data_IF_629294039805
#
_entry.id   IF_629294039805
#
_cell.length_a   1.000
_cell.length_b   1.000
_cell.length_c   1.000
_cell.angle_alpha   90.00
_cell.angle_beta   90.00
_cell.angle_gamma   90.00
#
_symmetry.space_group_name_H-M   'P 1'
#
loop_
_entity.id
_entity.type
_entity.pdbx_description
1 polymer ?
#
# COMPACT_ATOMS: atom_id res chain seq x y z
N UNK A 1 -37.82 -3.02 7.37
CA UNK A 1 -36.96 -3.08 8.79
C UNK A 1 -35.50 -3.14 8.25
N UNK A 2 -34.83 -2.09 9.47
CA UNK A 2 -33.08 -2.38 9.41
C UNK A 2 -32.77 -3.32 10.39
N UNK A 3 -32.13 -4.05 9.81
CA UNK A 3 -31.62 -6.06 10.47
C UNK A 3 -30.84 -4.95 11.55
N UNK A 4 -30.75 -5.38 12.27
CA UNK A 4 -29.64 -5.29 13.53
C UNK A 4 -28.41 -5.99 13.22
N UNK A 5 -27.07 -5.68 13.13
CA UNK A 5 -25.55 -6.79 13.32
C UNK A 5 -25.99 -7.96 14.30
N UNK A 6 -25.59 -8.92 14.16
CA UNK A 6 -25.33 -9.68 15.30
C UNK A 6 -23.96 -9.02 16.06
N UNK A 7 -24.07 -10.13 17.35
CA UNK A 7 -23.15 -9.91 18.26
C UNK A 7 -21.35 -10.32 17.54
N UNK A 8 -21.74 -11.29 17.05
CA UNK A 8 -20.45 -12.22 15.91
C UNK A 8 -20.12 -10.87 15.40
N UNK A 9 -20.98 -10.56 14.26
CA UNK A 9 -20.67 -9.39 13.34
C UNK A 9 -20.18 -7.92 13.86
N UNK A 10 -20.53 -7.85 15.28
CA UNK A 10 -20.04 -6.54 15.91
C UNK A 10 -18.50 -6.87 16.35
N UNK A 11 -18.35 -7.92 16.53
CA UNK A 11 -17.20 -8.69 17.42
C UNK A 11 -15.84 -8.53 16.59
N UNK A 12 -16.47 -8.86 15.38
CA UNK A 12 -15.26 -9.62 14.29
C UNK A 12 -15.03 -7.60 13.37
N UNK A 13 -16.26 -6.70 13.34
CA UNK A 13 -15.49 -5.55 12.91
C UNK A 13 -15.02 -4.65 14.09
N UNK A 14 -15.05 -4.71 15.18
CA UNK A 14 -14.10 -4.24 16.59
C UNK A 14 -13.04 -4.96 16.47
N UNK A 15 -12.67 -6.69 16.05
CA UNK A 15 -11.12 -6.94 16.02
C UNK A 15 -10.80 -6.42 14.71
N UNK A 16 -11.25 -6.39 14.02
CA UNK A 16 -10.80 -5.81 12.13
C UNK A 16 -10.45 -4.90 12.42
N UNK A 17 -10.85 -3.60 13.06
CA UNK A 17 -10.86 -2.33 13.43
C UNK A 17 -9.20 -2.19 14.34
N UNK A 18 -9.22 -3.21 15.35
CA UNK A 18 -8.26 -2.87 16.62
C UNK A 18 -6.77 -3.77 15.70
N UNK A 19 -7.12 -4.83 15.17
CA UNK A 19 -5.83 -5.59 14.79
C UNK A 19 -5.62 -4.65 13.70
N UNK A 20 -5.97 -4.00 12.22
CA UNK A 20 -5.45 -3.00 11.48
C UNK A 20 -4.76 -2.24 12.00
N UNK A 21 -5.02 -1.63 13.01
CA UNK A 21 -4.40 -0.28 13.60
C UNK A 21 -3.32 -0.61 14.24
N UNK A 22 -2.81 -1.76 15.15
CA UNK A 22 -2.07 -1.97 15.93
C UNK A 22 -0.85 -3.33 14.93
N UNK A 23 -1.40 -3.23 13.58
CA UNK A 23 0.21 -4.50 12.35
C UNK A 23 0.23 -2.85 11.99
N UNK A 24 -0.30 -1.99 11.55
CA UNK A 24 -0.15 -1.00 11.14
C UNK A 24 1.08 0.12 11.50
N UNK A 25 0.62 0.13 12.40
CA UNK A 25 1.62 0.87 13.92
C UNK A 25 2.96 0.18 13.92
N UNK A 26 2.81 -1.21 14.50
CA UNK A 26 3.64 -1.88 14.31
C UNK A 26 5.10 -1.78 13.19
N UNK A 27 4.93 -2.48 11.75
CA UNK A 27 5.10 -1.92 10.62
C UNK A 27 6.11 -1.05 10.44
N UNK A 28 5.14 0.02 10.32
CA UNK A 28 5.77 1.72 10.69
C UNK A 28 6.74 1.81 12.17
N UNK A 29 6.45 1.27 12.99
CA UNK A 29 7.64 1.23 13.86
C UNK A 29 8.94 1.19 13.26
N UNK A 30 8.98 -0.89 12.97
CA UNK A 30 9.79 -1.44 12.30
C UNK A 30 9.98 -0.45 11.38
N UNK A 31 9.99 0.31 10.28
CA UNK A 31 10.65 0.51 9.23
C UNK A 31 11.26 1.62 9.77
N UNK A 32 10.96 2.30 10.71
CA UNK A 32 11.40 3.98 11.42
C UNK A 32 12.51 3.42 12.26
N UNK A 33 12.74 1.99 12.64
CA UNK A 33 13.99 1.52 13.51
C UNK A 33 14.67 0.68 12.55
N UNK A 34 14.56 0.35 11.02
CA UNK A 34 15.40 0.50 9.90
C UNK A 34 16.01 1.71 9.30
N UNK A 35 15.48 2.53 9.80
CA UNK A 35 16.03 4.13 9.34
C UNK A 35 15.07 4.29 7.79
N UNK A 36 13.89 3.18 7.79
CA UNK A 36 13.18 3.73 6.42
C UNK A 36 12.31 5.27 6.61
N UNK A 37 12.05 5.62 5.61
CA UNK A 37 10.44 6.58 5.82
C UNK A 37 9.29 5.78 6.11
N UNK A 38 8.06 6.38 6.07
CA UNK A 38 6.77 6.18 6.33
C UNK A 38 6.47 5.24 5.11
N UNK A 39 5.63 3.92 5.72
CA UNK A 39 5.08 2.69 4.67
C UNK A 39 4.21 3.74 3.47
N UNK A 40 3.84 5.30 3.83
CA UNK A 40 2.98 5.58 2.68
C UNK A 40 3.99 5.67 1.64
N UNK A 41 5.30 6.07 1.45
CA UNK A 41 6.38 6.75 0.78
C UNK A 41 6.46 5.05 -0.09
N UNK A 42 6.68 4.10 0.52
CA UNK A 42 6.58 2.49 0.07
C UNK A 42 5.60 2.48 -1.28
N UNK A 43 4.35 2.74 -0.08
CA UNK A 43 3.01 2.23 -1.18
C UNK A 43 3.26 3.39 -2.62
N UNK A 44 3.34 4.97 -2.22
CA UNK A 44 3.42 5.36 -3.76
C UNK A 44 4.36 4.82 -4.39
N UNK A 45 5.53 4.66 -4.38
CA UNK A 45 6.81 4.24 -4.92
C UNK A 45 6.35 2.83 -5.84
N UNK A 46 5.54 1.92 -5.11
CA UNK A 46 5.14 0.88 -5.16
C UNK A 46 4.37 0.85 -6.57
N UNK A 47 3.24 1.69 -6.20
CA UNK A 47 1.90 1.63 -7.46
C UNK A 47 2.41 2.61 -8.35
N UNK A 48 3.09 3.60 -8.49
CA UNK A 48 4.17 4.12 -9.56
C UNK A 48 4.99 3.16 -10.23
N UNK A 49 5.69 2.39 -9.71
CA UNK A 49 6.90 1.79 -10.44
C UNK A 49 6.28 0.21 -11.34
N UNK A 50 5.00 0.01 -10.63
CA UNK A 50 3.98 -1.12 -11.17
C UNK A 50 3.08 -0.27 -12.94
N UNK A 51 3.15 1.30 -12.79
CA UNK A 51 2.26 1.77 -13.59
C UNK A 51 2.95 1.11 -14.65
N UNK A 52 2.34 1.15 -16.20
CA UNK A 52 2.64 1.01 -17.43
C UNK A 52 4.09 1.69 -17.79
N UNK A 53 3.82 2.92 -17.40
CA UNK A 53 4.89 4.08 -17.88
C UNK A 53 5.91 4.91 -17.07
N UNK A 54 5.68 4.10 -15.40
CA UNK A 54 6.22 4.45 -14.23
C UNK A 54 5.43 6.10 -14.11
N UNK A 55 4.26 6.18 -14.53
CA UNK A 55 3.87 7.40 -14.05
C UNK A 55 2.24 7.13 -14.07
N UNK A 56 1.77 7.95 -12.84
CA UNK A 56 0.06 8.40 -12.73
C UNK A 56 -0.04 9.62 -12.38
N UNK A 57 -1.48 9.90 -12.74
CA UNK A 57 -2.12 10.85 -12.05
C UNK A 57 -1.97 11.14 -10.80
N UNK A 58 -2.14 12.69 -10.10
CA UNK A 58 -2.37 12.09 -8.40
C UNK A 58 -3.70 11.48 -8.53
N UNK A 59 -4.66 11.78 -8.89
CA UNK A 59 -6.43 10.99 -8.34
C UNK A 59 -5.75 9.53 -8.97
N UNK A 60 -5.31 9.07 -9.77
CA UNK A 60 -4.59 7.54 -9.95
C UNK A 60 -4.03 6.80 -9.20
N UNK A 61 -2.83 7.43 -8.55
CA UNK A 61 -1.89 7.48 -7.50
C UNK A 61 -3.22 7.10 -6.45
N UNK A 62 -3.52 8.43 -5.77
CA UNK A 62 -4.48 7.63 -4.67
C UNK A 62 -5.22 7.13 -4.45
N UNK A 63 -6.40 6.50 -5.51
CA UNK A 63 -7.08 5.17 -5.35
C UNK A 63 -6.15 4.27 -5.59
N UNK A 64 -4.83 3.91 -6.18
CA UNK A 64 -4.45 2.54 -6.28
C UNK A 64 -3.48 2.23 -4.88
N UNK A 65 -3.13 3.39 -3.97
CA UNK A 65 -2.65 3.46 -2.72
C UNK A 65 -3.74 2.39 -1.97
N UNK A 66 -2.43 1.89 -1.12
CA UNK A 66 -3.42 0.93 0.10
C UNK A 66 -4.06 1.14 0.82
N UNK A 67 -3.00 2.42 1.51
CA UNK A 67 -3.07 3.54 3.15
C UNK A 67 -3.69 4.51 2.28
N UNK A 68 -5.05 5.06 3.05
CA UNK A 68 -5.97 6.32 2.43
C UNK A 68 -4.61 7.20 3.54
N UNK A 69 -4.43 8.30 2.21
CA UNK A 69 -3.72 9.38 2.63
C UNK A 69 -4.82 10.79 2.95
N UNK A 70 -4.39 11.66 4.19
CA UNK A 70 -4.63 12.73 4.52
C UNK A 70 -4.93 13.94 3.32
N UNK A 71 -3.66 13.56 2.32
CA UNK A 71 -3.46 14.44 1.42
C UNK A 71 -2.14 14.10 0.74
N UNK A 72 -2.67 13.35 -0.74
CA UNK A 72 -2.07 12.85 -1.81
C UNK A 72 -0.99 14.11 -2.39
N UNK A 73 -1.35 15.16 -2.45
CA UNK A 73 -0.83 16.03 -3.06
C UNK A 73 0.87 15.94 -2.20
N UNK A 74 0.69 16.52 -0.24
CA UNK A 74 1.48 17.20 0.03
C UNK A 74 2.65 15.52 0.38
N UNK A 75 2.01 14.30 -0.05
CA UNK A 75 3.01 12.97 -0.33
C UNK A 75 3.79 13.03 -1.58
N UNK A 76 2.84 13.50 -2.57
CA UNK A 76 4.03 13.75 -3.75
C UNK A 76 4.27 14.66 -3.60
N UNK A 77 4.90 15.94 -2.62
CA UNK A 77 5.39 17.14 -3.09
C UNK A 77 6.53 16.38 -2.15
N UNK A 78 6.68 15.85 -1.04
CA UNK A 78 7.82 15.21 -0.66
C UNK A 78 8.66 14.04 -1.50
N UNK A 79 7.93 13.32 -2.24
CA UNK A 79 8.15 12.45 -2.58
C UNK A 79 9.44 13.29 -3.84
N UNK A 80 9.18 14.04 -4.95
CA UNK A 80 9.49 15.16 -5.61
C UNK A 80 10.63 16.00 -4.38
N UNK A 81 10.66 16.37 -3.92
CA UNK A 81 11.50 17.30 -3.18
C UNK A 81 12.81 16.74 -2.25
N UNK A 82 12.43 15.32 -2.14
CA UNK A 82 13.51 14.34 -1.92
C UNK A 82 14.48 13.63 -3.45
N UNK A 83 13.60 13.77 -4.42
CA UNK A 83 13.99 13.58 -5.90
C UNK A 83 13.41 11.64 -6.28
N UNK A 84 12.83 10.95 -5.50
CA UNK A 84 12.27 10.04 -5.07
C UNK A 84 10.95 10.31 -6.64
N UNK A 85 10.40 11.23 -6.93
CA UNK A 85 9.62 11.06 -7.84
C UNK A 85 10.00 12.35 -8.43
N UNK A 86 9.15 12.54 -9.76
CA UNK A 86 9.44 13.64 -10.50
C UNK A 86 7.80 14.21 -10.98
N UNK A 87 7.72 15.71 -11.06
CA UNK A 87 6.17 16.06 -11.82
C UNK A 87 6.86 15.93 -13.39
N UNK A 88 5.72 15.81 -13.81
CA UNK A 88 5.75 15.71 -15.30
C UNK A 88 4.11 16.22 -16.53
N UNK A 89 4.57 17.56 -16.78
CA UNK A 89 3.11 17.78 -17.76
C UNK A 89 2.74 16.64 -19.00
N UNK A 90 1.57 17.29 -18.86
CA UNK A 90 1.20 16.21 -20.03
C UNK A 90 1.06 16.97 -21.37
N UNK A 91 1.78 16.53 -22.15
CA UNK A 91 2.20 17.06 -23.87
C UNK A 91 0.10 17.39 -24.18
N UNK A 92 -0.37 16.59 -23.82
CA UNK A 92 -2.01 16.61 -24.83
C UNK A 92 -2.61 17.75 -23.84
N UNK A 93 -2.79 17.76 -23.17
CA UNK A 93 -3.76 18.61 -22.06
C UNK A 93 -2.45 19.04 -21.07
N UNK A 94 -2.44 20.38 -21.20
CA UNK A 94 -1.77 21.36 -20.51
C UNK A 94 -2.16 22.03 -18.96
N UNK A 95 -3.06 20.93 -18.75
CA UNK A 95 -3.94 21.06 -17.57
C UNK A 95 -3.24 19.36 -16.20
N UNK A 96 -3.14 18.45 -17.06
CA UNK A 96 -2.78 17.01 -16.53
C UNK A 96 -1.48 16.76 -15.68
N UNK A 97 -1.55 16.78 -15.18
CA UNK A 97 0.04 16.66 -14.06
C UNK A 97 0.20 14.79 -14.49
N UNK A 98 1.53 14.11 -14.31
CA UNK A 98 2.01 12.99 -13.65
C UNK A 98 2.71 12.96 -12.77
N UNK A 99 3.01 12.16 -12.25
CA UNK A 99 3.86 11.85 -11.21
C UNK A 99 4.88 10.48 -12.31
N UNK A 100 5.36 10.70 -12.09
CA UNK A 100 6.98 9.90 -12.61
C UNK A 100 7.80 9.07 -11.62
N UNK A 101 7.89 7.86 -11.33
CA UNK A 101 8.73 7.48 -10.64
C UNK A 101 9.98 7.39 -11.25
N UNK A 102 11.71 7.91 -10.14
CA UNK A 102 12.88 8.26 -10.36
C UNK A 102 13.74 6.76 -10.73
N UNK A 103 14.96 6.99 -10.54
CA UNK A 103 15.52 5.34 -10.25
C UNK A 103 15.82 5.37 -8.90
N UNK A 104 15.84 6.84 -8.36
CA UNK A 104 16.55 6.99 -6.59
C UNK A 104 14.96 6.16 -6.13
N UNK A 105 13.90 6.93 -6.51
CA UNK A 105 12.29 6.21 -6.50
C UNK A 105 12.64 4.75 -6.10
N UNK A 106 12.89 4.11 -7.48
CA UNK A 106 12.59 2.33 -8.06
C UNK A 106 13.88 1.60 -6.34
N UNK A 107 14.77 2.32 -6.34
CA UNK A 107 15.90 1.79 -5.36
C UNK A 107 15.24 1.77 -3.98
N UNK A 108 15.06 3.02 -3.51
CA UNK A 108 14.43 3.06 -2.27
C UNK A 108 13.14 1.91 -2.30
N UNK A 109 11.90 1.96 -2.99
CA UNK A 109 10.91 0.89 -2.90
C UNK A 109 11.94 -0.03 -2.38
N UNK A 110 12.96 -0.79 -3.52
CA UNK A 110 13.54 -2.51 -3.48
C UNK A 110 14.03 -2.53 -1.91
N UNK A 111 15.00 -1.05 -1.25
CA UNK A 111 15.37 -1.82 0.00
C UNK A 111 14.56 -1.52 1.18
N UNK A 112 13.59 -0.71 0.92
CA UNK A 112 12.32 -0.66 1.89
C UNK A 112 11.71 -2.06 1.63
N UNK A 113 11.76 -2.66 0.47
CA UNK A 113 10.98 -4.50 0.46
C UNK A 113 11.53 -5.33 2.18
N UNK A 114 12.47 -5.27 1.47
CA UNK A 114 13.28 -5.99 2.92
C UNK A 114 13.10 -5.92 4.02
N UNK A 115 13.21 -4.57 4.77
CA UNK A 115 12.54 -4.65 6.13
C UNK A 115 11.23 -4.62 5.99
N UNK A 116 10.41 -4.26 5.15
CA UNK A 116 8.88 -4.20 4.88
C UNK A 116 8.26 -5.57 5.21
N UNK A 117 8.83 -6.54 4.46
CA UNK A 117 8.43 -8.07 4.23
C UNK A 117 9.14 -8.60 5.07
N UNK A 118 10.01 -8.54 5.99
CA UNK A 118 10.12 -9.05 7.27
C UNK A 118 9.39 -8.51 8.68
N UNK A 119 8.80 -7.11 8.45
CA UNK A 119 7.70 -6.79 9.33
C UNK A 119 6.77 -7.40 9.28
N UNK A 120 6.13 -7.91 7.71
CA UNK A 120 4.38 -8.58 7.64
C UNK A 120 4.91 -9.82 8.06
N UNK A 121 6.31 -10.68 8.11
CA UNK A 121 6.61 -12.34 8.51
C UNK A 121 6.48 -12.02 10.04
N UNK A 122 7.06 -10.78 10.63
CA UNK A 122 6.88 -10.78 11.91
C UNK A 122 5.48 -10.62 12.84
N UNK A 123 5.07 -9.89 11.93
CA UNK A 123 3.70 -9.41 12.51
C UNK A 123 2.12 -10.00 12.17
N UNK A 124 2.14 -10.98 10.94
CA UNK A 124 1.30 -11.08 10.46
C UNK A 124 1.94 -13.52 10.11
N UNK A 125 2.93 -13.21 8.98
CA UNK A 125 3.31 -14.70 9.18
C UNK A 125 3.22 -15.20 9.98
N UNK A 126 4.16 -15.05 10.94
CA UNK A 126 4.66 -16.05 12.15
C UNK A 126 3.52 -15.87 13.28
N UNK A 127 1.78 -15.93 13.04
CA UNK A 127 0.99 -15.85 13.90
C UNK A 127 -0.40 -16.53 12.73
N UNK A 128 0.04 -16.56 11.29
CA UNK A 128 -0.94 -17.60 11.01
C UNK A 128 -0.16 -19.18 10.19
N UNK A 129 -0.76 -19.49 9.88
CA UNK A 129 -0.46 -21.00 9.23
C UNK A 129 -0.83 -20.22 7.28
N UNK A 130 -0.04 -20.61 6.74
CA UNK A 130 -0.58 -20.61 5.16
C UNK A 130 -1.97 -20.71 4.68
N UNK A 131 -2.70 -21.98 5.81
CA UNK A 131 -4.01 -22.16 5.41
C UNK A 131 -4.96 -21.45 6.25
N UNK A 132 -4.37 -20.66 7.42
CA UNK A 132 -5.30 -19.69 8.08
C UNK A 132 -4.99 -18.14 7.38
N UNK A 133 -4.05 -18.02 6.83
CA UNK A 133 -3.88 -16.58 6.07
C UNK A 133 -4.85 -16.77 4.71
N UNK A 134 -4.88 -18.17 3.90
CA UNK A 134 -5.77 -17.90 2.70
C UNK A 134 -7.20 -17.83 2.93
N UNK A 135 -7.48 -18.87 4.27
CA UNK A 135 -9.18 -18.32 4.98
C UNK A 135 -9.36 -17.47 5.30
N UNK A 136 -8.64 -16.09 5.65
CA UNK A 136 -8.75 -14.40 6.26
C UNK A 136 -8.67 -14.22 4.85
N UNK A 137 -7.94 -14.46 4.09
CA UNK A 137 -7.81 -13.47 2.78
C UNK A 137 -9.39 -13.80 1.97
N UNK A 138 -9.74 -14.74 2.18
CA UNK A 138 -11.12 -14.94 1.68
C UNK A 138 -12.41 -14.95 2.35
N UNK A 139 -12.43 -14.63 3.64
CA UNK A 139 -13.65 -13.64 4.53
C UNK A 139 -13.32 -12.15 4.00
N UNK A 140 -11.74 -11.66 4.05
CA UNK A 140 -11.78 -10.38 3.72
C UNK A 140 -11.98 -9.60 2.21
N UNK A 141 -11.94 -10.55 1.64
CA UNK A 141 -12.60 -10.25 0.17
C UNK A 141 -14.21 -10.22 -0.18
N UNK A 142 -15.06 -11.12 0.85
CA UNK A 142 -16.16 -10.82 1.18
C UNK A 142 -16.80 -9.58 1.56
N UNK A 143 -15.87 -9.13 2.29
CA UNK A 143 -16.03 -7.87 3.00
C UNK A 143 -15.73 -6.70 2.26
N UNK A 144 -14.79 -7.00 1.20
CA UNK A 144 -14.35 -6.11 0.02
C UNK A 144 -15.15 -6.00 -1.00
N UNK A 145 -16.00 -7.05 -0.98
CA UNK A 145 -16.54 -6.94 -2.70
C UNK A 145 -17.69 -5.73 -3.27
N UNK A 146 -17.88 -5.49 -2.36
CA UNK A 146 -18.89 -3.99 -2.21
C UNK A 146 -18.06 -2.75 -3.26
N UNK A 147 -16.67 -2.85 -3.44
CA UNK A 147 -15.72 -1.54 -3.92
C UNK A 147 -15.12 -2.52 -4.80
N UNK A 148 -15.08 -2.85 -6.45
CA UNK A 148 -13.87 -2.43 -7.33
C UNK A 148 -13.47 -3.95 -7.54
N UNK A 149 -13.67 -4.22 -9.00
CA UNK A 149 -13.20 -4.76 -9.80
C UNK A 149 -11.96 -4.54 -10.10
N UNK A 150 -10.62 -4.09 -9.08
CA UNK A 150 -9.36 -3.47 -9.28
C UNK A 150 -8.35 -3.72 -8.22
N UNK A 151 -8.04 -4.54 -7.49
CA UNK A 151 -7.48 -4.78 -6.91
C UNK A 151 -6.71 -6.17 -6.05
N UNK A 152 -6.46 -7.16 -7.12
CA UNK A 152 -5.56 -7.99 -6.71
C UNK A 152 -4.09 -7.59 -6.09
N UNK A 153 -3.87 -7.27 -5.02
CA UNK A 153 -2.19 -6.92 -4.57
C UNK A 153 -1.67 -8.33 -5.50
N UNK A 154 -1.17 -8.25 -6.78
CA UNK A 154 -0.06 -8.78 -6.63
C UNK A 154 1.48 -8.67 -5.93
N UNK A 155 1.06 -9.79 -5.02
CA UNK A 155 2.70 -9.64 -4.19
C UNK A 155 3.69 -9.99 -4.97
N UNK A 156 4.59 -8.85 -4.66
CA UNK A 156 5.60 -8.93 -5.55
C UNK A 156 6.89 -10.26 -5.78
N UNK A 157 6.41 -10.81 -7.26
CA UNK A 157 7.26 -12.19 -7.30
C UNK A 157 8.97 -11.30 -7.35
N UNK A 158 9.66 -11.51 -6.08
CA UNK A 158 11.23 -11.14 -6.24
C UNK A 158 11.91 -11.97 -7.66
N UNK A 159 12.35 -11.12 -8.52
CA UNK A 159 12.65 -11.66 -9.34
C UNK A 159 14.18 -12.70 -8.43
N UNK A 160 14.31 -13.81 -8.75
CA UNK A 160 15.44 -14.59 -8.64
C UNK A 160 16.02 -14.37 -10.06
N UNK A 161 16.89 -13.75 -9.87
CA UNK A 161 18.29 -13.56 -10.15
C UNK A 161 19.18 -14.77 -10.04
N UNK A 162 19.75 -15.57 -11.42
CA UNK A 162 20.38 -16.56 -11.05
C UNK A 162 21.86 -15.33 -11.81
#
# INVERSE_FOLDING_TARGET
MKRKPSTEATAAWIRLMRVQTRVLAAVEQDLKKAGFPPLAWYDALLELSRAPAGELRPVELERQMLLPQYSTSRLIDRLVDEGLAARRECKIDKRGQFVEITEAGRELQKKMWSAYSAAIEKHVGSKLSDADAVKLCGLLDRLGCACSEAQSPAIGEGASAR
#
